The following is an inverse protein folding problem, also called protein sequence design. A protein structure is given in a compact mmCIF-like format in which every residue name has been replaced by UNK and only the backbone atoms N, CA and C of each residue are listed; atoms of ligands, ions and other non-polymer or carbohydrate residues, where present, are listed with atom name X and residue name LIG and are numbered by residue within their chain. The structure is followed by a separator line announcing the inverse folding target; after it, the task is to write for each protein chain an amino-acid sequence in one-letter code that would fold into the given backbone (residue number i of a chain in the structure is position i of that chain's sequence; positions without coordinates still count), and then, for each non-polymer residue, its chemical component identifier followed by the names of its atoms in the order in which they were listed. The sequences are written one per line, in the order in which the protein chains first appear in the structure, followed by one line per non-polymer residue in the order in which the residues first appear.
data_IF_557049359958
#
_entry.id   IF_557049359958
#
_cell.length_a   1.000
_cell.length_b   1.000
_cell.length_c   1.000
_cell.angle_alpha   90.00
_cell.angle_beta   90.00
_cell.angle_gamma   90.00
#
_symmetry.space_group_name_H-M   'P 1'
#
loop_
_entity.id
_entity.type
_entity.pdbx_description
1 polymer ?
#
# COMPACT_ATOMS: atom_id res chain seq x y z
N UNK A 1 20.22 -10.92 11.46
CA UNK A 1 18.81 -9.89 11.13
C UNK A 1 19.68 -9.00 10.65
N UNK A 2 19.36 -8.25 9.83
CA UNK A 2 19.83 -6.92 8.66
C UNK A 2 19.70 -5.95 9.35
N UNK A 3 21.37 -5.31 8.69
CA UNK A 3 21.28 -4.00 9.59
C UNK A 3 21.14 -2.65 8.35
N UNK A 4 20.55 -1.64 9.16
CA UNK A 4 20.27 -0.91 8.47
C UNK A 4 20.53 0.15 9.07
N UNK A 5 21.79 0.45 9.74
CA UNK A 5 22.44 1.43 10.14
C UNK A 5 23.14 2.75 9.04
N UNK A 6 23.25 2.28 8.07
CA UNK A 6 24.08 2.90 6.70
C UNK A 6 22.62 3.34 6.08
N UNK A 7 21.74 3.37 6.06
CA UNK A 7 20.09 3.62 5.49
C UNK A 7 19.41 4.66 5.95
N UNK A 8 19.04 5.17 5.26
CA UNK A 8 17.69 6.28 6.14
C UNK A 8 16.58 6.04 6.34
N UNK A 9 16.43 5.75 7.40
CA UNK A 9 14.64 5.11 7.99
C UNK A 9 14.39 6.59 7.41
N UNK A 10 13.00 5.79 6.98
CA UNK A 10 11.63 7.35 6.65
C UNK A 10 10.33 6.75 6.61
N UNK A 11 9.66 7.56 8.05
CA UNK A 11 8.13 7.09 7.48
C UNK A 11 7.23 6.75 6.57
N UNK A 12 6.60 6.34 5.96
CA UNK A 12 5.64 5.73 5.11
C UNK A 12 5.16 7.33 4.96
N UNK A 13 4.75 7.58 5.45
CA UNK A 13 3.82 9.42 5.28
C UNK A 13 5.44 10.14 4.31
N UNK A 14 5.98 10.44 4.84
CA UNK A 14 7.32 11.02 4.47
C UNK A 14 7.65 9.90 2.78
N UNK A 15 8.14 9.33 3.24
CA UNK A 15 8.30 8.53 1.78
C UNK A 15 7.33 8.80 0.89
N UNK A 16 5.77 8.55 0.99
CA UNK A 16 4.58 8.43 0.06
C UNK A 16 4.79 10.49 -0.11
N UNK A 17 5.49 11.49 0.60
CA UNK A 17 5.65 12.63 -0.10
C UNK A 17 6.48 12.69 -0.72
N UNK A 18 7.72 12.13 -1.02
CA UNK A 18 8.20 12.37 -2.26
C UNK A 18 7.98 12.64 -3.74
N UNK A 19 6.53 11.49 -3.87
CA UNK A 19 5.87 11.26 -4.97
C UNK A 19 5.13 12.75 -4.94
N UNK A 20 4.23 12.54 -4.10
CA UNK A 20 2.96 14.00 -4.10
C UNK A 20 4.06 15.32 -4.15
N UNK A 21 5.19 15.49 -3.55
CA UNK A 21 5.68 16.55 -4.07
C UNK A 21 6.19 17.12 -5.75
N UNK A 22 6.29 15.39 -6.38
CA UNK A 22 7.13 15.77 -7.57
C UNK A 22 6.00 15.45 -8.90
N UNK A 23 4.91 14.99 -8.35
CA UNK A 23 3.87 14.52 -9.27
C UNK A 23 2.22 15.18 -8.42
N UNK A 24 1.99 15.48 -7.91
CA UNK A 24 0.84 16.54 -7.06
C UNK A 24 -0.16 14.98 -6.55
N UNK A 25 -1.07 15.37 -6.25
CA UNK A 25 -1.96 14.39 -5.54
C UNK A 25 -3.35 14.02 -6.71
N UNK A 26 -3.90 13.15 -6.88
CA UNK A 26 -5.30 12.82 -7.29
C UNK A 26 -5.50 12.83 -8.87
N UNK A 27 -5.91 13.55 -9.53
CA UNK A 27 -5.43 13.17 -11.07
C UNK A 27 -4.18 13.15 -12.08
N UNK A 28 -3.43 14.73 -11.08
CA UNK A 28 -1.81 14.31 -11.78
C UNK A 28 -1.11 13.29 -10.88
N UNK A 29 -1.41 12.81 -10.08
CA UNK A 29 -0.45 11.66 -9.68
C UNK A 29 -0.54 10.10 -11.04
N UNK A 30 -1.96 10.09 -11.54
CA UNK A 30 -2.35 9.01 -12.18
C UNK A 30 -0.91 8.20 -13.21
N UNK A 31 -0.75 7.07 -13.35
CA UNK A 31 0.25 6.60 -14.35
C UNK A 31 1.48 7.17 -13.75
N UNK A 32 2.02 8.11 -12.89
CA UNK A 32 3.14 8.14 -12.50
C UNK A 32 4.46 7.61 -11.86
N UNK A 33 5.81 7.58 -12.05
CA UNK A 33 6.20 6.78 -11.46
C UNK A 33 7.45 7.80 -10.85
N UNK A 34 8.23 7.21 -9.84
CA UNK A 34 9.30 7.77 -9.04
C UNK A 34 10.07 7.09 -8.68
N UNK A 35 11.24 7.05 -9.16
CA UNK A 35 12.75 6.22 -9.18
C UNK A 35 12.82 6.51 -7.42
N UNK A 36 13.53 5.41 -7.18
CA UNK A 36 14.20 5.47 -5.65
C UNK A 36 15.48 5.83 -5.67
N UNK A 37 15.76 6.95 -5.74
CA UNK A 37 17.55 6.48 -6.01
C UNK A 37 18.35 6.96 -4.75
N UNK A 38 17.91 7.26 -3.79
CA UNK A 38 18.45 7.24 -2.11
C UNK A 38 18.16 6.19 -1.58
N UNK A 39 18.93 5.60 -0.75
CA UNK A 39 18.94 4.36 0.14
C UNK A 39 18.01 4.88 1.48
N UNK A 40 16.66 4.87 1.22
CA UNK A 40 15.60 4.91 1.74
C UNK A 40 14.95 3.15 2.61
N UNK A 41 14.52 3.28 3.53
CA UNK A 41 14.25 2.42 4.35
C UNK A 41 12.90 2.58 4.63
N UNK A 42 11.71 1.67 4.37
CA UNK A 42 10.04 2.12 5.69
C UNK A 42 10.09 1.00 6.25
N UNK A 43 9.35 1.12 6.83
CA UNK A 43 8.80 -0.11 7.90
C UNK A 43 7.35 0.01 8.12
N UNK A 44 6.79 -1.35 8.39
CA UNK A 44 5.11 -1.22 8.52
C UNK A 44 4.47 -2.64 8.94
N UNK A 45 3.86 -2.97 9.73
CA UNK A 45 3.06 -3.82 9.82
C UNK A 45 2.30 -4.19 9.02
N UNK A 46 2.33 -5.67 8.88
CA UNK A 46 1.14 -6.19 7.53
C UNK A 46 0.22 -6.07 7.80
N UNK A 47 -0.92 -5.60 7.20
CA UNK A 47 -2.54 -5.18 7.59
C UNK A 47 -3.24 -6.23 6.45
N UNK A 48 -2.95 -6.99 5.77
CA UNK A 48 -3.43 -7.90 4.38
C UNK A 48 -2.88 -9.02 4.30
N UNK A 49 -3.72 -9.93 4.24
CA UNK A 49 -3.60 -11.33 3.28
C UNK A 49 -3.90 -11.58 1.94
N UNK A 50 -3.51 -12.29 1.17
CA UNK A 50 -4.20 -12.68 -0.20
C UNK A 50 -4.31 -14.02 0.29
N UNK A 51 -4.35 -14.67 0.97
CA UNK A 51 -4.94 -15.93 1.33
C UNK A 51 -6.52 -16.06 1.06
N UNK A 52 -7.33 -15.23 1.21
CA UNK A 52 -8.49 -15.26 0.69
C UNK A 52 -8.61 -14.72 -1.18
N UNK A 53 -7.86 -14.41 -1.16
CA UNK A 53 -8.21 -14.34 -3.00
C UNK A 53 -7.90 -12.68 -3.44
N UNK A 54 -8.91 -11.87 -2.39
CA UNK A 54 -9.29 -10.65 -2.32
C UNK A 54 -8.00 -9.38 -2.62
N UNK A 55 -6.95 -9.61 -1.99
CA UNK A 55 -5.74 -9.27 -2.27
C UNK A 55 -4.56 -10.15 -3.55
N UNK A 56 -4.15 -9.46 -4.42
CA UNK A 56 -3.87 -10.22 -5.37
C UNK A 56 -2.20 -9.67 -5.60
N UNK A 57 -1.13 -10.57 -5.58
CA UNK A 57 0.25 -10.35 -5.54
C UNK A 57 0.74 -8.93 -4.90
N UNK A 58 0.14 -8.29 -3.50
CA UNK A 58 0.22 -7.44 -2.96
C UNK A 58 0.13 -7.81 -1.47
N UNK A 59 0.89 -6.59 -1.17
CA UNK A 59 0.84 -6.81 0.72
C UNK A 59 1.12 -4.98 1.21
N UNK A 60 -0.31 -4.87 1.95
CA UNK A 60 -0.08 -3.41 2.48
C UNK A 60 0.48 -3.58 3.96
N UNK A 61 1.49 -2.78 3.89
CA UNK A 61 2.14 -2.28 5.37
C UNK A 61 1.20 -0.89 6.03
N UNK A 62 1.23 -1.18 6.87
CA UNK A 62 0.36 0.70 7.78
C UNK A 62 1.93 0.48 8.93
N UNK A 63 2.30 1.94 8.54
CA UNK A 63 3.62 2.43 10.14
C UNK A 63 2.56 3.02 10.50
N UNK A 64 2.73 2.60 11.95
CA UNK A 64 1.79 3.55 12.98
C UNK A 64 2.29 4.55 13.37
N UNK A 65 3.58 4.63 13.01
CA UNK A 65 4.13 6.35 13.81
C UNK A 65 4.06 7.66 12.79
N UNK A 66 3.63 7.18 11.34
CA UNK A 66 3.28 8.20 10.56
C UNK A 66 1.77 8.36 10.18
N UNK A 67 0.79 6.79 11.07
CA UNK A 67 -0.63 6.64 10.43
C UNK A 67 -0.91 6.56 8.68
N UNK A 68 0.27 5.87 8.32
CA UNK A 68 0.03 5.59 6.83
C UNK A 68 0.35 4.54 6.62
N UNK A 69 -0.29 4.12 5.48
CA UNK A 69 0.17 3.12 4.64
C UNK A 69 0.52 2.90 3.27
N UNK A 70 1.12 1.82 2.63
CA UNK A 70 1.58 1.83 1.37
C UNK A 70 1.10 0.33 0.64
N UNK A 71 0.87 -0.11 -0.34
CA UNK A 71 0.94 -1.45 -1.38
C UNK A 71 2.32 -1.79 -1.32
N UNK A 72 2.87 -3.08 -1.29
CA UNK A 72 4.32 -3.49 -1.69
C UNK A 72 3.59 -4.89 -2.85
N UNK A 73 4.17 -4.13 -4.11
CA UNK A 73 3.68 -5.49 -5.26
C UNK A 73 4.41 -6.31 -5.63
N UNK A 74 4.47 -7.25 -4.47
CA UNK A 74 5.30 -8.77 -4.71
C UNK A 74 4.56 -9.94 -5.46
N UNK A 75 4.83 -11.01 -5.02
CA UNK A 75 4.91 -12.09 -5.82
C UNK A 75 3.09 -12.45 -5.43
N UNK A 76 2.58 -13.94 -5.91
CA UNK A 76 1.62 -14.62 -5.64
C UNK A 76 1.66 -15.41 -3.92
N UNK A 77 0.76 -15.51 -3.76
CA UNK A 77 0.16 -16.70 -2.24
C UNK A 77 1.70 -15.49 -0.90
N UNK A 78 1.93 -14.23 -1.04
CA UNK A 78 2.49 -13.80 -0.08
C UNK A 78 2.06 -14.21 1.19
N UNK A 79 1.00 -14.62 1.23
CA UNK A 79 0.68 -15.08 3.14
C UNK A 79 1.02 -16.20 3.72
N UNK A 80 1.90 -16.52 2.77
CA UNK A 80 2.85 -17.92 3.13
C UNK A 80 4.34 -17.47 3.34
N UNK A 81 4.38 -16.50 3.04
CA UNK A 81 6.05 -15.57 3.81
C UNK A 81 5.81 -14.46 4.49
N UNK A 82 4.75 -13.73 4.34
CA UNK A 82 4.47 -12.30 5.28
C UNK A 82 2.78 -12.49 6.31
N UNK A 83 3.29 -12.54 7.63
CA UNK A 83 2.05 -12.94 8.57
C UNK A 83 1.36 -11.68 8.43
N UNK A 84 0.04 -12.06 8.65
CA UNK A 84 -0.42 -10.32 9.02
C UNK A 84 0.03 -9.90 10.66
N UNK A 85 -0.22 -8.85 11.15
CA UNK A 85 0.30 -8.13 12.13
C UNK A 85 2.18 -8.27 12.32
N UNK A 86 2.87 -9.23 11.23
CA UNK A 86 4.53 -8.79 10.98
C UNK A 86 5.25 -7.66 10.70
N UNK A 87 6.20 -6.95 11.55
CA UNK A 87 6.92 -5.87 11.19
C UNK A 87 7.77 -6.52 9.87
N UNK A 88 7.57 -5.34 8.60
CA UNK A 88 8.39 -5.45 7.23
C UNK A 88 9.01 -4.24 7.70
N UNK A 89 10.52 -4.42 6.93
CA UNK A 89 11.56 -3.29 6.15
C UNK A 89 11.78 -3.19 4.82
N UNK A 90 11.28 -2.40 4.17
CA UNK A 90 11.50 -2.67 2.47
C UNK A 90 12.84 -1.76 2.58
N UNK A 91 13.89 -1.69 1.76
CA UNK A 91 14.95 -1.16 0.92
C UNK A 91 14.75 -0.98 0.14
N UNK A 92 14.03 0.46 -0.39
CA UNK A 92 13.47 0.91 -1.33
C UNK A 92 14.46 1.73 -2.42
N UNK A 93 15.33 1.62 -2.32
CA UNK A 93 16.00 2.05 -3.45
C UNK A 93 16.81 1.10 -4.95
N UNK A 94 16.75 1.91 -5.51
CA UNK A 94 16.48 1.25 -7.10
C UNK A 94 14.47 0.50 -7.49
N UNK A 95 13.76 0.34 -6.69
CA UNK A 95 12.18 0.33 -6.58
C UNK A 95 12.26 1.85 -6.80
N UNK A 96 10.73 1.69 -7.13
CA UNK A 96 10.00 2.94 -7.74
C UNK A 96 8.53 2.68 -7.06
N UNK A 97 8.09 3.90 -6.77
CA UNK A 97 6.85 4.45 -6.39
C UNK A 97 6.02 4.36 -7.72
N UNK A 98 4.61 4.06 -7.57
CA UNK A 98 3.80 4.03 -8.89
C UNK A 98 2.67 4.45 -8.11
N UNK A 99 1.60 5.09 -9.23
CA UNK A 99 0.47 5.24 -8.85
C UNK A 99 -0.65 4.54 -9.72
N UNK A 100 -1.63 3.87 -9.14
CA UNK A 100 -3.06 3.20 -9.99
C UNK A 100 -3.93 3.45 -8.93
N UNK A 101 -4.73 4.19 -9.88
CA UNK A 101 -6.31 4.97 -9.41
C UNK A 101 -5.91 5.35 -7.73
N UNK A 102 -5.07 6.15 -7.54
CA UNK A 102 -5.13 7.03 -6.77
C UNK A 102 -3.82 6.34 -5.36
N UNK A 103 -3.94 4.74 -5.83
CA UNK A 103 -2.99 4.07 -5.00
C UNK A 103 -2.17 4.34 -4.96
N UNK A 104 -0.94 4.51 -4.03
CA UNK A 104 0.41 4.46 -4.14
C UNK A 104 0.68 2.90 -3.80
N UNK A 105 1.94 2.89 -4.77
CA UNK A 105 2.79 1.23 -3.99
C UNK A 105 4.09 1.23 -4.59
N UNK A 106 4.87 0.52 -4.11
CA UNK A 106 6.16 0.19 -4.25
C UNK A 106 6.47 -1.06 -4.65
N UNK A 107 7.02 -1.08 -6.26
CA UNK A 107 7.32 -1.94 -7.03
C UNK A 107 8.77 -1.71 -7.30
N UNK A 108 8.67 -2.50 -8.68
CA UNK A 108 9.99 -2.55 -9.36
C UNK A 108 9.49 -1.84 -10.42
N UNK A 109 10.78 -1.11 -11.04
CA UNK A 109 11.12 0.01 -12.31
C UNK A 109 9.94 -0.61 -13.53
N UNK A 110 9.03 0.32 -14.27
CA UNK A 110 8.36 -0.47 -14.90
C UNK A 110 9.46 -0.57 -16.44
N UNK A 111 9.12 -1.23 -17.20
CA UNK A 111 9.93 -1.90 -18.33
C UNK A 111 8.67 -0.55 -19.79
N UNK A 112 9.17 -0.53 -20.87
CA UNK A 112 8.64 0.27 -21.61
C UNK A 112 7.60 -0.44 -22.46
N UNK A 113 7.25 -2.08 -22.45
CA UNK A 113 5.81 -2.24 -22.15
C UNK A 113 5.06 -2.40 -21.39
N UNK A 114 5.32 -2.65 -19.78
CA UNK A 114 5.03 -1.89 -18.94
C UNK A 114 3.67 -0.63 -18.65
N UNK A 115 4.58 0.75 -19.43
CA UNK A 115 4.70 2.06 -19.62
C UNK A 115 3.39 1.73 -20.53
N UNK A 116 3.53 1.41 -21.65
CA UNK A 116 2.27 1.28 -22.81
C UNK A 116 1.33 0.25 -22.52
N UNK A 117 0.89 -0.31 -21.17
CA UNK A 117 0.24 -1.12 -20.45
C UNK A 117 -0.47 0.40 -19.89
N UNK A 118 0.16 1.22 -19.22
CA UNK A 118 -0.63 1.91 -18.14
C UNK A 118 0.12 1.61 -16.89
N UNK A 119 0.99 0.63 -16.85
CA UNK A 119 1.60 0.13 -15.46
C UNK A 119 2.68 1.27 -15.09
N UNK A 120 2.19 1.71 -13.72
CA UNK A 120 3.09 2.75 -13.20
C UNK A 120 4.50 2.40 -12.76
N UNK A 121 4.57 0.89 -11.91
CA UNK A 121 5.57 0.22 -11.80
C UNK A 121 4.81 -1.50 -11.82
N UNK A 122 5.98 -2.21 -11.68
CA UNK A 122 5.87 -3.89 -11.72
C UNK A 122 6.11 -4.61 -10.31
N UNK A 123 5.60 -5.69 -10.25
CA UNK A 123 5.57 -6.46 -9.14
C UNK A 123 7.02 -6.85 -9.06
N UNK A 124 7.22 -7.86 -7.99
CA UNK A 124 8.79 -8.41 -7.47
C UNK A 124 7.94 -9.62 -7.79
N UNK A 125 8.22 -10.29 -8.72
CA UNK A 125 7.48 -11.65 -9.27
C UNK A 125 8.88 -12.81 -8.67
N UNK A 126 9.72 -12.53 -7.98
CA UNK A 126 10.69 -13.55 -7.79
C UNK A 126 11.23 -12.96 -6.86
N UNK A 127 11.54 -14.31 -5.33
CA UNK A 127 11.76 -14.39 -4.27
C UNK A 127 13.77 -13.91 -4.31
N UNK A 128 14.25 -13.83 -5.07
CA UNK A 128 15.30 -13.03 -4.84
C UNK A 128 15.41 -11.45 -4.78
N UNK A 129 14.57 -11.01 -5.88
CA UNK A 129 14.37 -9.81 -5.62
C UNK A 129 13.46 -9.29 -4.43
N UNK A 130 12.62 -10.07 -4.06
CA UNK A 130 11.86 -9.42 -2.63
C UNK A 130 12.75 -9.98 -1.59
N UNK A 131 13.29 -11.01 -2.03
CA UNK A 131 14.64 -11.07 -0.44
C UNK A 131 15.83 -10.40 -0.39
N UNK A 132 15.91 -9.43 -1.55
CA UNK A 132 16.81 -8.10 -1.61
C UNK A 132 16.53 -7.16 -0.87
N UNK A 133 15.16 -6.71 -1.10
CA UNK A 133 14.63 -5.23 -0.66
C UNK A 133 13.11 -5.63 0.84
N UNK A 134 13.11 -6.74 1.29
CA UNK A 134 12.10 -7.20 1.90
C UNK A 134 12.40 -8.47 3.00
N UNK A 135 12.44 -7.35 4.03
CA UNK A 135 13.08 -8.11 5.66
C UNK A 135 12.15 -7.82 6.59
N UNK A 136 12.02 -9.48 6.58
CA UNK A 136 11.26 -9.99 7.89
C UNK A 136 11.49 -9.27 9.43
N UNK A 137 10.76 -8.27 10.32
CA UNK A 137 11.04 -7.79 11.35
C UNK A 137 10.09 -8.42 12.91
N UNK A 138 9.69 -8.03 13.37
CA UNK A 138 9.07 -8.86 14.37
C UNK A 138 7.70 -9.62 14.16
N UNK A 139 7.36 -10.28 14.40
CA UNK A 139 6.04 -11.62 14.37
C UNK A 139 5.31 -10.32 15.52
N UNK A 140 3.78 -10.34 15.22
CA UNK A 140 3.02 -9.33 15.91
C UNK A 140 1.74 -9.78 15.82
N UNK A 141 0.78 -8.79 16.12
CA UNK A 141 -0.91 -9.07 15.65
C UNK A 141 -1.27 -7.61 15.64
N UNK A 142 -2.27 -7.54 14.71
CA UNK A 142 -3.03 -6.55 14.51
C UNK A 142 -3.98 -5.96 15.91
N UNK A 143 -3.71 -4.45 16.28
CA UNK A 143 -4.55 -4.11 17.63
C UNK A 143 -5.75 -2.96 16.70
N UNK A 144 -6.37 -2.56 17.83
CA UNK A 144 -7.85 -1.77 17.26
C UNK A 144 -6.58 -0.55 16.77
N UNK A 145 -5.79 0.04 17.58
CA UNK A 145 -5.34 1.15 16.75
C UNK A 145 -4.28 1.29 15.45
N UNK A 146 -4.59 0.01 14.70
CA UNK A 146 -4.00 -0.14 13.50
C UNK A 146 -5.40 -0.25 12.87
N UNK A 147 -6.38 -0.20 13.19
CA UNK A 147 -7.57 -0.35 12.18
C UNK A 147 -7.81 1.73 12.02
N UNK A 148 -8.38 2.54 11.36
CA UNK A 148 -9.23 3.49 11.07
C UNK A 148 -10.13 3.13 11.17
N UNK A 149 -10.93 3.74 12.42
CA UNK A 149 -12.59 3.56 12.36
C UNK A 149 -13.57 4.85 11.64
N UNK A 150 -14.34 4.67 10.71
CA UNK A 150 -15.01 5.80 10.16
C UNK A 150 -16.30 5.63 9.83
N UNK A 151 -17.16 6.84 10.92
CA UNK A 151 -18.61 7.19 11.89
C UNK A 151 -18.79 8.08 10.32
N UNK A 152 -20.41 8.27 11.10
CA UNK A 152 -20.95 9.49 10.54
C UNK A 152 -20.19 11.19 10.66
N UNK A 153 -19.69 10.40 12.00
CA UNK A 153 -19.12 11.72 11.99
C UNK A 153 -17.69 12.49 11.89
N UNK A 154 -17.17 11.49 11.07
CA UNK A 154 -15.68 11.99 10.92
C UNK A 154 -15.22 11.31 9.44
N UNK A 155 -15.97 10.21 8.41
CA UNK A 155 -16.18 10.23 7.34
C UNK A 155 -15.58 11.56 6.28
N UNK A 156 -16.57 12.87 6.28
CA UNK A 156 -15.59 13.52 6.06
C UNK A 156 -14.13 14.17 5.86
N UNK A 157 -13.50 14.07 7.20
CA UNK A 157 -12.21 14.31 7.58
C UNK A 157 -10.89 12.92 7.66
N UNK A 158 -11.51 11.81 8.07
CA UNK A 158 -10.43 11.04 7.51
C UNK A 158 -10.39 10.23 6.53
N UNK A 159 -11.73 9.73 5.66
CA UNK A 159 -11.27 9.44 4.51
C UNK A 159 -10.79 10.72 3.44
N UNK A 160 -9.35 10.55 3.05
CA UNK A 160 -8.50 11.56 2.81
C UNK A 160 -7.19 10.65 2.51
N UNK A 161 -6.31 11.15 1.41
CA UNK A 161 -4.42 10.82 0.91
C UNK A 161 -4.18 9.20 1.83
N UNK A 162 -3.84 9.88 3.15
CA UNK A 162 -3.51 9.53 4.15
C UNK A 162 -3.81 8.02 4.94
N UNK A 163 -5.50 7.70 4.77
CA UNK A 163 -6.16 7.00 4.55
C UNK A 163 -6.02 5.46 3.75
N UNK A 164 -5.24 6.15 2.52
CA UNK A 164 -5.15 5.03 1.25
C UNK A 164 -4.50 4.20 1.66
N UNK A 165 -4.74 2.73 1.68
CA UNK A 165 -4.14 1.54 1.79
C UNK A 165 -4.15 1.29 3.21
N UNK A 166 -4.78 1.84 4.33
CA UNK A 166 -4.86 1.41 5.60
C UNK A 166 -5.98 0.12 5.74
N UNK A 167 -6.47 -0.11 7.16
CA UNK A 167 -7.31 -1.31 7.27
C UNK A 167 -8.53 0.01 8.05
N UNK A 168 -9.69 -0.37 6.98
CA UNK A 168 -10.61 0.53 7.49
C UNK A 168 -12.11 -0.40 8.02
N UNK A 169 -12.83 0.40 9.26
CA UNK A 169 -13.76 -0.17 10.10
C UNK A 169 -14.85 0.71 9.61
N UNK A 170 -15.98 0.31 9.09
CA UNK A 170 -17.09 1.35 9.08
C UNK A 170 -18.19 0.96 9.91
N UNK A 171 -18.42 2.12 10.97
CA UNK A 171 -19.06 1.62 12.15
C UNK A 171 -20.50 2.62 12.00
N UNK A 172 -21.61 2.08 12.12
CA UNK A 172 -22.86 2.86 12.01
C UNK A 172 -23.26 3.18 10.88
N UNK A 173 -23.17 2.12 9.77
CA UNK A 173 -23.47 2.30 8.27
C UNK A 173 -25.19 1.12 8.54
N UNK A 174 -26.14 1.51 8.03
CA UNK A 174 -27.65 0.81 7.53
C UNK A 174 -27.39 0.51 6.35
N UNK A 175 -27.77 -0.86 5.50
CA UNK A 175 -27.45 -1.38 4.44
C UNK A 175 -28.98 -0.92 3.87
N UNK A 176 -28.81 -0.42 2.87
CA UNK A 176 -30.15 0.38 1.65
C UNK A 176 -29.56 -1.11 0.70
N UNK A 177 -30.98 -1.78 0.39
CA UNK A 177 -31.35 -1.75 -0.82
C UNK A 177 -30.96 -1.12 -2.10
N UNK A 178 -29.89 -1.74 -2.64
CA UNK A 178 -29.85 -1.00 -3.72
C UNK A 178 -30.53 -1.24 -4.78
N UNK A 179 -31.17 -0.41 -5.72
CA UNK A 179 -31.84 -0.83 -7.53
C UNK A 179 -30.56 -0.57 -8.46
N UNK A 180 -30.85 -1.61 -8.95
CA UNK A 180 -29.88 -2.28 -10.15
C UNK A 180 -30.52 -1.44 -11.45
N UNK A 181 -29.00 -0.16 -12.13
CA UNK A 181 -29.13 0.28 -13.19
C UNK A 181 -28.80 -0.77 -14.30
N UNK A 182 -29.92 -2.07 -14.91
CA UNK A 182 -29.65 -2.27 -15.96
C UNK A 182 -27.88 -3.18 -15.92
N UNK A 183 -27.31 -2.94 -15.18
CA UNK A 183 -25.76 -3.51 -15.14
C UNK A 183 -25.66 -4.14 -14.11
N UNK A 184 -24.90 -5.18 -14.09
CA UNK A 184 -24.73 -6.28 -13.04
C UNK A 184 -23.96 -5.66 -11.51
N UNK A 185 -23.59 -4.34 -10.92
CA UNK A 185 -23.50 -4.10 -9.52
C UNK A 185 -24.24 -3.40 -9.39
N UNK A 186 -24.99 -3.77 -7.69
CA UNK A 186 -25.82 -2.44 -6.94
C UNK A 186 -25.60 -1.98 -7.13
N UNK A 187 -26.20 -0.04 -7.70
CA UNK A 187 -25.79 0.84 -6.97
C UNK A 187 -25.94 1.48 -5.76
N UNK A 188 -24.88 0.90 -4.95
CA UNK A 188 -25.46 2.09 -3.74
C UNK A 188 -25.25 3.37 -3.36
N UNK A 189 -27.29 3.90 -3.56
CA UNK A 189 -27.29 5.27 -3.48
C UNK A 189 -26.69 5.86 -2.17
N UNK A 190 -26.37 7.13 -1.93
CA UNK A 190 -25.98 7.88 -0.83
C UNK A 190 -27.07 8.30 0.05
#
# INVERSE_FOLDING_TARGET
KEDFSNSKLISIKDFKQLFYKEYGNGAASLGKTLEITEDYVISGKVISSDQAGNVYKSVYIYDESSKSAIELKLMVSNYVYFHVGQTLFVKTKGLAIGSYRYMLSVGGMPTAEDISKGYANRNLENTLFVDQHVFKGELGSLTEDDILVINENNYKTELNDDALGRLVRFEGLTYKEGTYDGDKYPQYLE
#
